data_IF_538425283458
#
_entry.id   IF_538425283458
#
_cell.length_a   1.000
_cell.length_b   1.000
_cell.length_c   1.000
_cell.angle_alpha   90.00
_cell.angle_beta   90.00
_cell.angle_gamma   90.00
#
_symmetry.space_group_name_H-M   'P 1'
#
loop_
_entity.id
_entity.type
_entity.pdbx_description
1 polymer ?
#
# COMPACT_ATOMS: atom_id res chain seq x y z
N UNK A 1 11.36 -6.63 -0.26
CA UNK A 1 10.57 -7.29 -0.47
C UNK A 1 9.68 -6.84 -1.50
N UNK A 2 8.89 -6.72 -2.69
CA UNK A 2 7.47 -6.28 -3.29
C UNK A 2 6.68 -6.77 -3.55
N UNK A 3 5.71 -5.94 -3.55
CA UNK A 3 4.18 -6.67 -2.86
C UNK A 3 3.36 -5.73 -4.29
N UNK A 4 2.45 -6.31 -4.42
CA UNK A 4 1.32 -5.17 -5.16
C UNK A 4 0.50 -4.87 -4.51
N UNK A 5 -0.29 -3.87 -4.38
CA UNK A 5 -1.08 -3.48 -3.47
C UNK A 5 -1.99 -2.94 -4.65
N UNK A 6 -3.58 -2.80 -4.72
CA UNK A 6 -4.66 -2.92 -5.17
C UNK A 6 -5.29 -2.01 -4.07
N UNK A 7 -5.66 -0.54 -4.80
CA UNK A 7 -6.04 0.84 -4.11
C UNK A 7 -7.11 1.17 -4.37
N UNK A 8 -8.48 1.20 -3.31
CA UNK A 8 -9.88 1.18 -3.61
C UNK A 8 -9.99 2.57 -3.11
N UNK A 9 -9.65 4.20 -3.93
CA UNK A 9 -10.21 5.18 -3.07
C UNK A 9 -11.65 5.48 -2.57
N UNK A 10 -11.71 6.62 -2.15
CA UNK A 10 -13.11 6.68 -1.44
C UNK A 10 -13.88 5.98 -0.89
N UNK A 11 -13.20 5.01 -0.09
CA UNK A 11 -13.75 4.14 0.88
C UNK A 11 -14.89 5.11 2.30
N UNK A 12 -15.24 4.32 2.54
CA UNK A 12 -15.99 5.06 3.82
C UNK A 12 -14.89 4.94 5.21
N UNK A 13 -14.33 4.35 5.47
CA UNK A 13 -13.18 4.06 6.17
C UNK A 13 -12.04 2.85 5.51
N UNK A 14 -10.76 3.37 6.07
CA UNK A 14 -9.63 2.76 5.77
C UNK A 14 -9.89 0.87 6.36
N UNK A 15 -9.36 -0.10 5.27
CA UNK A 15 -9.45 -1.68 5.49
C UNK A 15 -8.49 -1.96 4.50
N UNK A 16 -8.01 -3.18 4.97
CA UNK A 16 -6.84 -3.95 4.40
C UNK A 16 -7.01 -5.16 4.79
N UNK A 17 -6.38 -6.17 3.45
CA UNK A 17 -6.86 -7.38 3.21
C UNK A 17 -5.77 -8.20 2.20
N UNK A 18 -4.88 -9.19 2.99
CA UNK A 18 -3.70 -9.51 2.31
C UNK A 18 -4.93 -11.14 2.11
N UNK A 19 -3.93 -11.27 0.77
CA UNK A 19 -4.75 -12.49 0.42
C UNK A 19 -3.89 -13.95 0.01
N UNK A 20 -2.38 -13.50 0.38
CA UNK A 20 -1.39 -13.98 0.54
C UNK A 20 -0.58 -14.01 -0.53
N UNK A 21 -1.18 -13.29 -1.96
CA UNK A 21 -0.28 -12.75 -3.49
C UNK A 21 -0.85 -11.29 -3.54
N UNK A 22 -1.45 -10.61 -3.43
CA UNK A 22 -2.13 -8.87 -3.23
C UNK A 22 -2.79 -8.57 -1.83
N UNK A 23 -2.61 -7.12 -1.61
CA UNK A 23 -3.22 -6.19 -0.75
C UNK A 23 -4.07 -5.58 -1.11
N UNK A 24 -5.23 -5.87 -0.78
CA UNK A 24 -5.80 -5.09 -1.20
C UNK A 24 -6.56 -4.13 -0.03
N UNK A 25 -6.50 -2.61 -0.23
CA UNK A 25 -6.53 -1.44 0.55
C UNK A 25 -7.15 -0.50 0.21
N UNK A 26 -8.34 -0.29 0.75
CA UNK A 26 -9.20 0.72 1.17
C UNK A 26 -8.71 2.14 1.88
N UNK A 27 -8.74 3.35 1.22
CA UNK A 27 -8.31 4.41 1.38
C UNK A 27 -9.56 5.64 1.66
N UNK A 28 -9.98 6.34 2.35
CA UNK A 28 -10.70 7.42 2.44
C UNK A 28 -10.39 8.33 1.73
N UNK A 29 -8.82 9.00 1.77
CA UNK A 29 -8.95 10.20 0.29
C UNK A 29 -9.41 10.03 -0.81
N UNK A 30 -9.74 10.91 -1.85
CA UNK A 30 -9.88 10.96 -3.08
C UNK A 30 -8.65 10.38 -3.80
N UNK A 31 -8.66 9.83 -4.96
CA UNK A 31 -8.03 9.31 -5.55
C UNK A 31 -7.09 10.84 -6.33
N UNK A 32 -6.60 11.15 -5.71
CA UNK A 32 -5.92 12.80 -6.36
C UNK A 32 -4.10 12.27 -6.25
N UNK A 33 -3.78 12.49 -6.97
CA UNK A 33 -2.32 12.06 -6.70
C UNK A 33 -1.42 12.97 -5.85
N UNK A 34 -0.93 12.15 -5.20
CA UNK A 34 -0.15 12.05 -4.04
C UNK A 34 -0.68 11.82 -2.63
N UNK A 35 -2.06 12.33 -2.65
CA UNK A 35 -2.64 11.74 -1.43
C UNK A 35 -3.12 10.24 -1.02
N UNK A 36 -3.28 9.78 -2.20
CA UNK A 36 -3.43 8.14 -2.51
C UNK A 36 -2.19 7.61 -2.21
N UNK A 37 -1.20 7.64 -2.80
CA UNK A 37 0.01 7.43 -2.69
C UNK A 37 0.68 7.60 -1.32
N UNK A 38 0.26 8.99 -0.88
CA UNK A 38 1.02 8.58 0.62
C UNK A 38 0.47 8.08 1.87
N UNK A 39 -1.06 7.61 1.81
CA UNK A 39 -1.90 7.06 2.44
C UNK A 39 -1.39 5.26 2.27
N UNK A 40 -1.16 5.02 1.12
CA UNK A 40 -0.92 3.45 0.81
C UNK A 40 0.62 3.41 1.37
N UNK A 41 1.72 4.17 0.96
CA UNK A 41 2.77 3.75 2.03
C UNK A 41 2.81 3.76 3.39
N UNK A 42 1.63 5.26 4.28
CA UNK A 42 1.59 4.81 5.39
C UNK A 42 0.72 3.78 5.56
N UNK A 43 0.13 2.79 5.28
CA UNK A 43 -1.29 1.76 5.59
C UNK A 43 -0.05 0.66 5.47
N UNK A 44 1.02 0.40 4.36
CA UNK A 44 1.74 -0.39 4.18
C UNK A 44 2.44 -0.63 5.44
N UNK A 45 3.22 0.20 5.61
CA UNK A 45 4.14 0.27 6.59
C UNK A 45 3.66 0.64 8.27
N UNK A 46 2.10 0.32 8.23
CA UNK A 46 1.60 0.71 9.67
C UNK A 46 1.20 -1.31 9.58
N UNK A 47 0.61 -1.57 8.23
CA UNK A 47 0.73 -3.00 8.55
C UNK A 47 2.02 -3.98 8.76
N UNK A 48 2.83 -3.80 8.15
CA UNK A 48 4.50 -4.80 7.98
C UNK A 48 5.06 -4.02 9.52
N UNK A 49 4.60 -2.90 10.76
CA UNK A 49 4.91 -2.22 11.47
C UNK A 49 6.34 -1.82 11.84
N UNK A 50 6.61 -1.30 10.32
CA UNK A 50 8.27 -0.94 9.81
C UNK A 50 7.91 0.61 9.77
N UNK A 51 8.94 1.49 9.91
CA UNK A 51 8.85 2.87 9.29
C UNK A 51 8.30 2.87 7.92
N UNK A 52 8.00 4.04 7.42
CA UNK A 52 7.45 4.54 6.22
C UNK A 52 8.66 4.91 5.59
N UNK A 53 10.15 5.19 6.08
CA UNK A 53 10.95 5.16 5.35
C UNK A 53 11.50 4.01 4.45
N UNK A 54 11.13 3.12 5.03
CA UNK A 54 11.15 1.94 4.02
C UNK A 54 10.31 1.26 2.85
N UNK A 55 9.81 1.87 3.14
CA UNK A 55 8.53 1.77 1.57
C UNK A 55 8.64 2.20 0.64
N UNK A 56 8.53 1.97 -0.31
CA UNK A 56 8.99 2.93 -1.57
C UNK A 56 7.92 2.66 -2.46
N UNK A 57 7.12 3.43 -3.00
CA UNK A 57 6.75 3.32 -4.24
C UNK A 57 7.13 3.03 -5.47
N UNK A 58 7.01 1.21 -5.90
CA UNK A 58 8.44 1.51 -7.46
C UNK A 58 7.13 1.77 -8.74
N UNK A 59 5.86 1.32 -9.09
CA UNK A 59 5.27 2.03 -9.98
C UNK A 59 3.86 2.07 -9.70
N UNK A 60 3.32 2.76 -10.41
CA UNK A 60 1.50 2.76 -10.47
C UNK A 60 1.42 4.32 -9.81
N UNK A 61 2.02 4.87 -9.85
CA UNK A 61 1.81 6.45 -9.30
C UNK A 61 0.38 6.93 -9.34
N UNK A 62 -0.23 6.46 -10.86
CA UNK A 62 -1.36 7.39 -11.17
C UNK A 62 -2.48 6.00 -11.11
N UNK A 63 -1.86 4.87 -11.26
CA UNK A 63 -2.89 3.36 -11.18
C UNK A 63 -3.46 3.24 -10.05
N UNK A 64 -4.59 2.45 -9.71
CA UNK A 64 -5.12 1.28 -8.62
C UNK A 64 -4.16 0.59 -8.22
N UNK A 65 -3.10 0.27 -9.40
CA UNK A 65 -2.72 -1.27 -9.06
C UNK A 65 -1.13 -0.78 -8.63
N UNK A 66 -0.57 -1.01 -7.35
CA UNK A 66 0.90 -0.13 -7.26
C UNK A 66 1.84 -1.02 -6.88
N UNK A 67 3.03 -1.25 -7.18
CA UNK A 67 3.90 -2.07 -6.99
C UNK A 67 4.43 -1.49 -5.94
N UNK A 68 4.75 -2.03 -4.60
CA UNK A 68 5.46 -1.58 -3.14
C UNK A 68 6.29 -2.51 -3.42
N UNK A 69 7.98 -1.73 -2.88
CA UNK A 69 9.04 -2.20 -2.07
C UNK A 69 9.02 -1.94 -0.64
N UNK A 70 9.60 -2.79 -0.10
CA UNK A 70 9.66 -2.63 1.53
C UNK A 70 11.31 -2.98 1.90
N UNK A 71 12.18 -2.36 2.12
CA UNK A 71 13.08 -2.31 2.68
C UNK A 71 13.67 -3.29 3.67
N UNK A 72 14.53 -4.25 4.01
CA UNK A 72 14.78 -4.88 5.35
C UNK A 72 13.32 -6.16 5.11
N UNK A 73 12.50 -6.48 4.21
CA UNK A 73 11.92 -7.50 4.52
C UNK A 73 12.10 -8.53 3.75
N UNK A 74 12.03 -9.66 3.55
CA UNK A 74 12.49 -10.88 2.51
C UNK A 74 11.10 -11.23 2.25
N UNK A 75 10.05 -11.81 3.05
CA UNK A 75 8.86 -12.25 2.59
C UNK A 75 8.01 -11.44 3.54
N UNK A 76 6.56 -11.40 3.05
CA UNK A 76 5.05 -10.63 3.51
C UNK A 76 4.68 -11.78 4.32
N UNK A 77 4.11 -11.39 5.46
CA UNK A 77 3.31 -12.23 6.58
C UNK A 77 2.62 -13.13 5.77
N UNK A 78 2.79 -14.43 6.63
CA UNK A 78 1.53 -15.63 5.88
C UNK A 78 0.42 -15.39 6.39
#
# INVERSE_FOLDING_TARGET
>A
MRITVIVHPRAGRERLLWDGRELQLWITPPPVEGAANAATVRAVASWLEVSPNRVHLVSGQRGRRKLIDVEGMEAPPA
#
